data_IF_188202601072
#
_entry.id   IF_188202601072
#
_cell.length_a   1.000
_cell.length_b   1.000
_cell.length_c   1.000
_cell.angle_alpha   90.00
_cell.angle_beta   90.00
_cell.angle_gamma   90.00
#
_symmetry.space_group_name_H-M   'P 1'
#
loop_
_entity.id
_entity.type
_entity.pdbx_description
1 polymer ?
#
# COMPACT_ATOMS: atom_id res chain seq x y z
N UNK A 1 14.02 0.84 -11.92
CA UNK A 1 13.56 1.62 -13.68
C UNK A 1 12.03 0.68 -14.12
N UNK A 2 10.58 2.61 -14.26
CA UNK A 2 9.52 2.09 -14.86
C UNK A 2 9.89 1.28 -16.04
N UNK A 3 9.85 0.56 -16.52
CA UNK A 3 9.87 0.12 -18.34
C UNK A 3 8.94 0.30 -18.41
N UNK A 4 9.21 1.40 -19.85
CA UNK A 4 8.21 1.96 -20.95
C UNK A 4 7.52 1.09 -21.52
N UNK A 5 5.98 0.34 -21.28
CA UNK A 5 5.74 -0.40 -22.16
C UNK A 5 5.28 -0.23 -23.70
N UNK A 6 6.19 -0.81 -24.56
CA UNK A 6 5.70 -0.51 -26.17
C UNK A 6 6.29 -2.18 -26.12
N UNK A 7 4.67 -2.78 -26.67
CA UNK A 7 4.53 -4.14 -27.10
C UNK A 7 5.65 -3.98 -28.93
N UNK A 8 5.51 -3.36 -29.40
CA UNK A 8 6.29 -3.28 -31.00
C UNK A 8 7.60 -3.43 -30.66
N UNK A 9 8.14 -2.40 -29.70
CA UNK A 9 9.47 -2.98 -29.63
C UNK A 9 9.85 -4.79 -29.16
N UNK A 10 9.11 -5.42 -28.84
CA UNK A 10 9.74 -6.57 -28.37
C UNK A 10 9.57 -7.61 -29.62
N UNK A 11 9.32 -7.02 -31.10
CA UNK A 11 9.12 -7.81 -32.73
C UNK A 11 10.61 -7.65 -33.13
N UNK A 12 11.22 -8.56 -33.44
CA UNK A 12 11.56 -8.82 -34.69
C UNK A 12 11.88 -7.41 -35.96
N UNK A 13 12.92 -6.26 -36.12
CA UNK A 13 12.79 -5.23 -36.37
C UNK A 13 12.41 -5.71 -38.01
N UNK A 14 12.07 -6.96 -38.58
CA UNK A 14 11.31 -6.68 -40.18
C UNK A 14 10.08 -6.96 -39.84
N UNK A 15 9.92 -7.14 -38.56
CA UNK A 15 8.23 -7.30 -38.24
C UNK A 15 7.67 -5.72 -37.84
N UNK A 16 8.27 -4.77 -37.32
CA UNK A 16 8.37 -4.00 -36.54
C UNK A 16 7.21 -2.54 -37.46
N UNK A 17 7.43 -2.71 -38.77
CA UNK A 17 7.15 -1.90 -39.97
C UNK A 17 5.96 -2.41 -40.27
N UNK A 18 5.26 -3.23 -39.92
CA UNK A 18 4.30 -3.72 -40.64
C UNK A 18 2.66 -3.24 -39.80
N UNK A 19 2.02 -2.36 -40.39
CA UNK A 19 0.82 -2.26 -40.40
C UNK A 19 -0.29 -2.83 -39.66
N UNK A 20 -0.01 -4.21 -39.46
CA UNK A 20 -1.18 -5.04 -39.10
C UNK A 20 -0.34 -4.98 -37.47
N UNK A 21 0.73 -4.99 -36.87
CA UNK A 21 1.29 -5.49 -35.67
C UNK A 21 1.14 -4.03 -35.45
N UNK A 22 1.70 -3.11 -35.85
CA UNK A 22 1.03 -1.28 -35.16
C UNK A 22 -0.31 -1.20 -34.51
N UNK A 23 -1.19 -1.91 -35.58
CA UNK A 23 -2.54 -1.78 -35.18
C UNK A 23 -3.10 -2.31 -34.27
N UNK A 24 -2.54 -3.64 -33.92
CA UNK A 24 -2.84 -4.57 -33.10
C UNK A 24 -2.21 -3.99 -31.76
N UNK A 25 -0.98 -4.00 -32.02
CA UNK A 25 -0.11 -3.60 -30.37
C UNK A 25 -0.54 -2.31 -30.38
N UNK A 26 -0.99 -1.26 -30.83
CA UNK A 26 -1.69 -0.03 -30.21
C UNK A 26 -2.84 -0.23 -29.43
N UNK A 27 -3.59 -1.21 -29.96
CA UNK A 27 -4.83 -1.34 -28.86
C UNK A 27 -4.37 -2.21 -28.11
N UNK A 28 -3.50 -3.18 -27.77
CA UNK A 28 -2.82 -4.21 -26.96
C UNK A 28 -2.36 -3.42 -25.99
N UNK A 29 -1.54 -2.40 -26.09
CA UNK A 29 -0.36 -1.65 -25.26
C UNK A 29 -1.24 -1.22 -24.06
N UNK A 30 -2.54 -0.22 -24.53
CA UNK A 30 -3.10 0.66 -23.32
C UNK A 30 -3.98 -0.91 -22.18
N UNK A 31 -4.45 -1.92 -22.86
CA UNK A 31 -4.47 -3.07 -21.70
C UNK A 31 -3.28 -3.40 -21.23
N UNK A 32 -2.29 -4.34 -21.64
CA UNK A 32 -1.07 -4.04 -21.34
C UNK A 32 -0.47 -3.45 -20.00
N UNK A 33 -0.55 -2.05 -20.37
CA UNK A 33 -0.26 -1.24 -19.20
C UNK A 33 -1.34 -0.86 -18.68
N UNK A 34 -2.31 -1.30 -17.93
CA UNK A 34 -3.49 -1.06 -17.15
C UNK A 34 -3.39 -2.18 -16.31
N UNK A 35 -2.94 -3.29 -16.72
CA UNK A 35 -2.53 -4.44 -16.48
C UNK A 35 -1.28 -4.39 -15.51
N UNK A 36 0.06 -3.97 -15.98
CA UNK A 36 0.81 -3.69 -15.32
C UNK A 36 0.88 -2.67 -13.90
N UNK A 37 0.12 -1.46 -14.27
CA UNK A 37 -0.15 -0.70 -12.95
C UNK A 37 -1.01 -1.53 -11.86
N UNK A 38 -2.14 -2.13 -12.84
CA UNK A 38 -2.09 -2.90 -11.55
C UNK A 38 -1.41 -3.91 -10.71
N UNK A 39 -0.79 -4.41 -11.37
CA UNK A 39 0.56 -5.58 -10.87
C UNK A 39 1.62 -5.13 -9.69
N UNK A 40 1.75 -3.66 -10.23
CA UNK A 40 2.44 -2.53 -9.53
C UNK A 40 1.78 -2.44 -8.07
N UNK A 41 0.16 -2.16 -8.48
CA UNK A 41 -0.51 -1.61 -6.99
C UNK A 41 -0.22 -3.22 -6.04
N UNK A 42 -0.92 -3.99 -7.22
CA UNK A 42 -0.63 -5.58 -6.04
C UNK A 42 0.76 -5.84 -5.44
N UNK A 43 1.53 -4.79 -5.71
CA UNK A 43 2.95 -5.27 -5.25
C UNK A 43 3.03 -4.78 -4.21
N UNK A 44 2.65 -3.01 -4.78
CA UNK A 44 2.59 -2.42 -3.17
C UNK A 44 2.03 -2.69 -2.08
N UNK A 45 1.03 -3.44 -2.16
CA UNK A 45 -0.20 -4.17 -1.69
C UNK A 45 0.14 -5.25 -0.65
N UNK A 46 1.47 -5.32 -1.04
CA UNK A 46 2.36 -6.55 -0.26
C UNK A 46 2.53 -5.35 0.86
N UNK A 47 3.42 -4.93 1.27
CA UNK A 47 4.19 -3.80 2.28
C UNK A 47 3.22 -2.52 2.78
N UNK A 48 2.98 -3.19 4.00
CA UNK A 48 1.77 -2.11 4.86
C UNK A 48 2.35 -1.07 4.83
N UNK A 49 3.75 -0.71 4.78
CA UNK A 49 4.23 1.12 4.55
C UNK A 49 3.69 1.67 2.86
N UNK A 50 3.71 0.78 2.03
CA UNK A 50 3.54 1.11 0.50
C UNK A 50 1.77 0.72 0.00
N UNK A 51 1.01 0.54 0.79
CA UNK A 51 -0.31 -0.03 0.42
C UNK A 51 -1.26 1.30 -0.23
N UNK A 52 -1.59 1.01 -1.00
CA UNK A 52 -2.66 1.68 -1.98
C UNK A 52 -4.05 1.71 -1.34
N UNK A 53 -4.78 2.49 -2.31
CA UNK A 53 -5.90 2.55 -1.51
C UNK A 53 -7.01 1.70 -1.35
N UNK A 54 -6.43 0.61 -2.50
CA UNK A 54 -7.14 -0.39 -2.30
C UNK A 54 -6.66 -1.74 -1.29
N UNK A 55 -5.34 -1.56 -1.19
CA UNK A 55 -4.66 -2.43 -0.01
C UNK A 55 -5.15 -1.84 1.53
N UNK A 56 -5.38 -0.63 1.21
CA UNK A 56 -5.81 -0.06 2.84
C UNK A 56 -7.25 -0.39 3.09
N UNK A 57 -8.17 -0.16 1.86
CA UNK A 57 -9.60 -0.97 2.49
C UNK A 57 -9.78 -2.49 2.58
N UNK A 58 -8.68 -3.04 2.19
CA UNK A 58 -8.43 -4.59 2.31
C UNK A 58 -8.24 -4.91 3.84
N UNK A 59 -6.93 -4.24 4.25
CA UNK A 59 -6.44 -4.42 5.53
C UNK A 59 -7.69 -3.76 6.65
N UNK A 60 -8.16 -2.65 6.66
CA UNK A 60 -9.33 -2.30 7.17
C UNK A 60 -10.38 -3.19 7.57
N UNK A 61 -10.99 -3.69 6.69
CA UNK A 61 -11.69 -4.95 6.66
C UNK A 61 -11.01 -5.86 7.51
N UNK A 62 -10.19 -6.62 7.14
CA UNK A 62 -9.37 -7.55 7.77
C UNK A 62 -8.95 -7.05 9.44
N UNK A 63 -8.86 -6.09 9.76
CA UNK A 63 -8.82 -5.59 10.62
C UNK A 63 -9.79 -4.59 11.68
N UNK A 64 -11.05 -4.68 11.24
CA UNK A 64 -11.87 -4.51 11.67
C UNK A 64 -11.93 -3.19 12.09
N UNK A 65 -11.30 -2.51 11.28
CA UNK A 65 -10.70 -0.93 11.29
C UNK A 65 -11.94 0.29 10.57
N UNK A 66 -12.61 1.27 11.37
CA UNK A 66 -13.33 1.96 10.56
C UNK A 66 -13.02 3.09 10.06
N UNK A 67 -12.52 3.79 8.84
CA UNK A 67 -11.95 5.03 8.42
C UNK A 67 -12.65 6.04 8.84
N UNK A 68 -11.62 7.32 9.33
CA UNK A 68 -12.73 8.38 9.77
C UNK A 68 -12.87 9.61 8.22
N UNK A 69 -14.03 10.20 8.37
CA UNK A 69 -14.21 10.92 7.03
C UNK A 69 -13.08 11.61 6.37
N UNK A 70 -12.28 12.33 7.62
CA UNK A 70 -11.02 13.56 7.49
C UNK A 70 -10.09 13.18 7.50
N UNK A 71 -9.34 11.46 7.05
CA UNK A 71 -8.45 10.82 7.72
C UNK A 71 -7.69 10.75 6.26
N UNK A 72 -5.64 11.15 6.56
CA UNK A 72 -5.15 11.27 5.14
C UNK A 72 -4.73 9.51 4.83
N UNK A 73 -4.30 9.41 3.82
CA UNK A 73 -3.83 7.91 3.68
C UNK A 73 -2.81 7.30 4.45
N UNK A 74 -2.52 8.11 4.31
CA UNK A 74 -0.70 8.34 5.56
C UNK A 74 -1.48 8.15 6.59
N UNK A 75 -2.30 8.53 7.55
CA UNK A 75 -2.80 8.32 8.43
C UNK A 75 -3.42 7.17 8.99
N UNK A 76 -4.23 6.31 7.81
CA UNK A 76 -4.60 5.18 7.97
C UNK A 76 -4.08 4.33 8.16
N UNK A 77 -2.66 4.26 6.63
CA UNK A 77 -1.39 3.40 6.51
C UNK A 77 -0.49 3.48 7.92
N UNK A 78 -0.39 3.90 8.79
CA UNK A 78 -0.05 4.71 9.59
C UNK A 78 -1.00 3.84 11.02
N UNK A 79 -2.19 3.61 11.02
CA UNK A 79 -2.95 3.35 11.95
C UNK A 79 -3.11 1.77 11.70
N UNK A 80 -3.10 1.20 10.28
CA UNK A 80 -3.06 -0.50 10.42
C UNK A 80 -1.67 -0.82 11.06
N UNK A 81 -0.83 -0.22 10.19
CA UNK A 81 0.76 -0.46 10.96
C UNK A 81 1.14 -0.42 12.11
N UNK A 82 0.59 0.14 12.68
CA UNK A 82 0.42 0.31 14.42
C UNK A 82 -0.22 -0.63 15.07
N UNK A 83 -1.60 -0.80 14.57
CA UNK A 83 -2.13 -1.87 14.59
C UNK A 83 -1.49 -3.33 14.53
N UNK A 84 -1.01 -3.81 13.55
CA UNK A 84 -0.16 -4.69 12.91
C UNK A 84 1.05 -5.34 13.82
N UNK A 85 1.94 -4.46 14.44
CA UNK A 85 3.21 -4.18 15.13
C UNK A 85 2.53 -4.11 16.16
N UNK A 86 1.06 -3.86 16.78
CA UNK A 86 0.93 -3.78 18.26
C UNK A 86 0.77 -5.06 18.79
N UNK A 87 1.88 -5.71 20.07
CA UNK A 87 1.54 -6.17 20.93
C UNK A 87 0.70 -5.71 22.49
N UNK A 88 0.07 -6.69 22.61
CA UNK A 88 -0.64 -6.10 24.15
C UNK A 88 0.03 -5.89 24.97
N UNK A 89 0.64 -4.89 25.45
CA UNK A 89 1.09 -4.67 26.16
C UNK A 89 1.03 -5.49 27.63
N UNK A 90 1.95 -6.39 28.03
CA UNK A 90 1.81 -7.35 29.16
C UNK A 90 2.30 -6.46 30.24
N UNK A 91 2.90 -5.56 30.17
CA UNK A 91 3.39 -4.80 31.34
C UNK A 91 3.20 -3.13 30.76
N UNK A 92 3.01 -2.26 32.02
CA UNK A 92 3.96 -1.19 32.54
C UNK A 92 4.56 -0.33 31.47
N UNK A 93 5.64 -1.01 31.81
CA UNK A 93 6.72 -0.12 30.90
C UNK A 93 6.61 -0.42 29.42
N UNK A 94 6.15 -1.86 29.09
CA UNK A 94 5.67 -1.82 27.85
C UNK A 94 4.85 -0.93 26.77
N UNK A 95 3.99 -0.61 27.56
CA UNK A 95 2.74 0.33 27.37
C UNK A 95 3.52 1.91 27.18
N UNK A 96 4.72 2.59 28.34
CA UNK A 96 5.29 3.72 28.12
C UNK A 96 6.06 3.71 27.08
N UNK A 97 6.95 3.36 26.52
CA UNK A 97 7.68 3.01 25.45
C UNK A 97 7.03 2.96 24.22
N UNK A 98 5.57 2.11 24.15
CA UNK A 98 5.00 1.99 22.97
C UNK A 98 4.23 3.28 22.69
N UNK A 99 3.96 3.83 23.59
CA UNK A 99 2.76 5.33 23.71
C UNK A 99 3.80 6.51 23.29
N UNK A 100 5.55 6.55 23.46
CA UNK A 100 6.12 7.27 23.22
C UNK A 100 6.93 7.19 21.80
N UNK A 101 6.86 5.79 21.32
CA UNK A 101 7.24 5.74 19.81
C UNK A 101 6.15 5.99 18.85
N UNK A 102 4.96 6.25 19.43
CA UNK A 102 3.95 6.82 18.36
C UNK A 102 3.59 8.02 18.70
N UNK A 103 3.28 8.73 20.04
CA UNK A 103 3.03 10.20 20.12
C UNK A 103 4.04 10.84 20.79
N UNK A 104 4.90 10.50 20.71
CA UNK A 104 6.35 10.99 21.36
C UNK A 104 6.34 10.76 23.20
N UNK A 105 7.40 11.45 23.65
CA UNK A 105 7.48 11.65 25.07
C UNK A 105 6.97 12.92 25.37
N UNK A 106 6.25 12.87 26.62
CA UNK A 106 5.26 13.93 27.44
C UNK A 106 3.85 13.58 26.36
N UNK A 107 3.17 13.39 25.59
CA UNK A 107 2.30 13.29 24.89
C UNK A 107 1.18 12.78 25.49
N UNK A 108 0.83 12.28 26.50
CA UNK A 108 -0.22 11.19 26.88
C UNK A 108 0.04 11.24 28.76
N UNK A 109 -1.36 11.02 29.30
CA UNK A 109 -1.01 11.30 30.44
C UNK A 109 -1.85 9.60 30.81
N UNK A 110 -1.04 8.70 31.55
CA UNK A 110 -0.94 7.54 31.78
C UNK A 110 -1.73 7.29 33.13
N UNK A 111 -2.98 6.26 33.24
CA UNK A 111 -3.64 6.41 34.71
C UNK A 111 -3.91 4.42 34.58
N UNK A 112 -3.50 3.72 35.77
CA UNK A 112 -3.42 2.49 36.03
C UNK A 112 -4.18 2.40 36.92
N UNK A 113 -5.21 1.54 36.61
CA UNK A 113 -6.51 0.82 38.02
C UNK A 113 -5.65 -0.49 38.57
N UNK A 114 -4.95 -0.50 39.02
CA UNK A 114 -4.87 -2.08 40.33
C UNK A 114 -6.22 -2.47 41.25
N UNK A 115 -6.86 -3.02 40.52
CA UNK A 115 -7.98 -3.30 40.84
C UNK A 115 -7.80 -4.44 41.93
#
# INVERSE_FOLDING_TARGET
MDKEINLINYLPQVLQDKEEYIKVFNAENKEIKTLHDKLKELSNDQFLEDLTPSGIKRWEKIMSIIPKSNESLEDRRFRIFSKYISKLPYSERFLRNWLDSIVGEGNYELTINNA
#
